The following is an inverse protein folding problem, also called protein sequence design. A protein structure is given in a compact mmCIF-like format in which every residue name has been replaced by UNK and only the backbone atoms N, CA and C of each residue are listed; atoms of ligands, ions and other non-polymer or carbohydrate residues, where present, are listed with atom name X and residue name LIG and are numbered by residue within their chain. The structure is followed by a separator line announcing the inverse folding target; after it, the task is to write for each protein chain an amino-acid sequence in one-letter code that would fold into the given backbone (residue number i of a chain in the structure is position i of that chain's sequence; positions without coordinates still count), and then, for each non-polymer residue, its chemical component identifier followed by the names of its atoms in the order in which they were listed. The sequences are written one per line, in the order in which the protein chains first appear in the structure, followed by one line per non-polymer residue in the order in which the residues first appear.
data_IF_420048830181
#
_entry.id   IF_420048830181
#
_cell.length_a   1.000
_cell.length_b   1.000
_cell.length_c   1.000
_cell.angle_alpha   90.00
_cell.angle_beta   90.00
_cell.angle_gamma   90.00
#
_symmetry.space_group_name_H-M   'P 1'
#
loop_
_entity.id
_entity.type
_entity.pdbx_description
1 polymer ?
#
# COMPACT_ATOMS: atom_id res chain seq x y z
N UNK A 1 -6.28 10.70 -25.69
CA UNK A 1 -6.92 11.51 -23.80
C UNK A 1 -5.87 10.93 -22.87
N UNK A 2 -5.90 12.04 -22.22
CA UNK A 2 -5.25 11.75 -20.92
C UNK A 2 -5.82 11.50 -19.35
N UNK A 3 -5.97 10.61 -18.73
CA UNK A 3 -6.38 9.82 -17.73
C UNK A 3 -5.37 10.22 -16.46
N UNK A 4 -5.53 11.28 -15.20
CA UNK A 4 -4.61 11.49 -14.20
C UNK A 4 -5.64 10.34 -12.93
N UNK A 5 -4.96 9.62 -12.27
CA UNK A 5 -5.73 9.13 -10.84
C UNK A 5 -4.96 8.92 -10.19
N UNK A 6 -4.12 9.43 -9.42
CA UNK A 6 -3.49 8.72 -7.49
C UNK A 6 -2.18 8.33 -8.47
N UNK A 7 -1.48 9.06 -8.88
CA UNK A 7 -0.11 9.19 -9.63
C UNK A 7 0.02 8.58 -10.59
N UNK A 8 -1.26 7.49 -11.16
CA UNK A 8 -0.75 7.02 -12.73
C UNK A 8 -1.64 7.55 -13.50
N UNK A 9 -0.84 7.98 -14.87
CA UNK A 9 -0.83 8.32 -15.72
C UNK A 9 -1.63 7.34 -17.16
N UNK A 10 -2.73 7.22 -17.31
CA UNK A 10 -3.14 6.57 -18.60
C UNK A 10 -3.15 7.46 -19.64
N UNK A 11 -2.65 6.92 -20.84
CA UNK A 11 -2.69 7.17 -22.16
C UNK A 11 -3.28 6.62 -22.88
N UNK A 12 -4.54 7.43 -23.85
CA UNK A 12 -5.28 6.95 -24.77
C UNK A 12 -4.94 7.14 -26.17
N UNK A 13 -4.33 6.07 -27.19
CA UNK A 13 -3.24 6.46 -27.73
C UNK A 13 -4.43 6.94 -29.13
N UNK A 14 -4.37 7.38 -30.59
CA UNK A 14 -4.71 7.60 -31.68
C UNK A 14 -5.17 6.40 -31.95
N UNK A 15 -4.85 5.09 -31.62
CA UNK A 15 -5.43 3.63 -32.12
C UNK A 15 -6.22 3.10 -31.11
N UNK A 16 -6.80 3.77 -30.54
CA UNK A 16 -7.59 3.05 -29.20
C UNK A 16 -6.71 2.43 -28.19
N UNK A 17 -5.35 2.41 -28.04
CA UNK A 17 -4.89 2.13 -27.60
C UNK A 17 -4.43 2.34 -26.04
N UNK A 18 -4.45 2.01 -25.16
CA UNK A 18 -4.83 2.52 -23.48
C UNK A 18 -3.68 1.66 -22.37
N UNK A 19 -2.05 3.04 -22.24
CA UNK A 19 -1.07 2.70 -21.52
C UNK A 19 -1.06 3.45 -20.37
N UNK A 20 -0.34 2.77 -19.29
CA UNK A 20 0.09 3.89 -17.93
C UNK A 20 1.14 3.98 -17.77
N UNK A 21 1.52 5.17 -17.26
CA UNK A 21 3.36 5.44 -16.82
C UNK A 21 4.14 4.31 -15.93
N UNK A 22 3.25 3.84 -15.48
CA UNK A 22 3.66 2.30 -14.32
C UNK A 22 3.74 1.28 -15.66
N UNK A 23 4.04 1.75 -16.46
CA UNK A 23 4.43 0.25 -17.68
C UNK A 23 3.02 -0.88 -17.64
N UNK A 24 1.71 -0.31 -17.37
CA UNK A 24 0.63 -0.93 -17.50
C UNK A 24 -0.25 -0.60 -18.60
N UNK A 25 -0.50 -1.73 -19.52
CA UNK A 25 -1.14 -1.73 -20.55
C UNK A 25 -2.41 -2.53 -20.49
N UNK A 26 -3.86 -2.09 -21.34
CA UNK A 26 -4.48 -2.60 -21.83
C UNK A 26 -4.48 -3.53 -23.02
N UNK A 27 -5.37 -5.11 -22.53
CA UNK A 27 -4.88 -6.24 -24.25
C UNK A 27 -5.91 -5.38 -24.83
N UNK A 28 -5.41 -5.34 -26.22
CA UNK A 28 -6.52 -5.03 -27.41
C UNK A 28 -6.53 -3.61 -27.03
N UNK A 29 -7.66 -3.41 -28.15
CA UNK A 29 -8.03 -2.44 -28.92
C UNK A 29 -9.59 -1.62 -28.23
N UNK A 30 -9.81 -0.64 -28.00
CA UNK A 30 -11.42 -0.23 -27.12
C UNK A 30 -12.27 0.39 -28.70
N UNK A 31 -13.46 0.50 -28.49
CA UNK A 31 -14.31 1.06 -29.42
C UNK A 31 -14.34 2.27 -29.23
N UNK A 32 -14.11 3.80 -28.21
CA UNK A 32 -14.13 4.30 -28.03
C UNK A 32 -13.12 5.20 -26.89
N UNK A 33 -12.54 6.31 -26.53
CA UNK A 33 -12.06 6.98 -25.98
C UNK A 33 -12.93 6.48 -24.60
N UNK A 34 -13.69 6.99 -24.68
CA UNK A 34 -14.36 6.70 -23.23
C UNK A 34 -14.75 4.92 -22.88
N UNK A 35 -14.54 4.10 -23.44
CA UNK A 35 -14.65 2.75 -23.06
C UNK A 35 -13.43 2.59 -22.18
N UNK A 36 -12.18 2.91 -23.17
CA UNK A 36 -11.03 2.75 -22.64
C UNK A 36 -10.49 3.47 -20.99
N UNK A 37 -11.34 4.91 -21.06
CA UNK A 37 -11.12 5.31 -19.85
C UNK A 37 -11.88 4.28 -18.83
N UNK A 38 -13.43 4.07 -18.81
CA UNK A 38 -14.21 2.90 -17.86
C UNK A 38 -13.01 2.17 -17.63
N UNK A 39 -12.56 1.43 -18.80
CA UNK A 39 -11.60 -0.12 -18.45
C UNK A 39 -10.40 0.52 -18.14
N UNK A 40 -9.75 1.41 -18.12
CA UNK A 40 -8.91 2.28 -17.06
C UNK A 40 -8.85 2.18 -15.54
N UNK A 41 -10.34 2.91 -15.57
CA UNK A 41 -10.59 3.02 -14.03
C UNK A 41 -10.99 1.77 -13.25
N UNK A 42 -11.68 0.45 -13.98
CA UNK A 42 -12.18 -0.38 -13.86
C UNK A 42 -10.96 -1.31 -13.15
N UNK A 43 -10.43 -1.45 -14.50
CA UNK A 43 -8.98 -2.78 -14.47
C UNK A 43 -7.69 -2.37 -13.96
N UNK A 44 -7.59 -1.00 -13.33
CA UNK A 44 -6.06 -0.41 -13.21
C UNK A 44 -5.93 0.46 -12.15
N UNK A 45 -6.85 1.41 -12.44
CA UNK A 45 -6.65 2.62 -11.48
C UNK A 45 -7.00 2.16 -9.85
N UNK A 46 -8.21 1.92 -9.96
CA UNK A 46 -9.49 1.42 -8.68
C UNK A 46 -8.29 0.22 -8.31
N UNK A 47 -7.94 -0.85 -8.57
CA UNK A 47 -7.24 -2.17 -8.22
C UNK A 47 -5.81 -1.59 -8.11
N UNK A 48 -5.44 -1.18 -8.33
CA UNK A 48 -3.97 -0.30 -7.56
C UNK A 48 -4.44 0.52 -6.49
N UNK A 49 -5.44 1.23 -6.20
CA UNK A 49 -5.34 2.32 -5.31
C UNK A 49 -5.88 1.03 -3.79
N UNK A 50 -6.71 0.13 -4.17
CA UNK A 50 -6.63 -0.84 -3.60
C UNK A 50 -5.63 -1.72 -2.66
N UNK A 51 -4.08 -1.59 -3.71
CA UNK A 51 -3.25 -2.46 -3.80
C UNK A 51 -2.38 -2.14 -2.46
N UNK A 52 -2.04 -0.69 -2.39
CA UNK A 52 -1.14 -0.23 -1.50
C UNK A 52 -2.00 1.31 -0.41
N UNK A 53 -1.23 1.90 0.47
CA UNK A 53 -1.70 2.38 1.32
C UNK A 53 -1.80 4.39 0.55
N UNK A 54 -2.73 4.67 0.46
CA UNK A 54 -2.99 6.21 -0.06
C UNK A 54 -1.62 6.77 0.17
N UNK A 55 -1.15 7.78 -1.05
CA UNK A 55 0.00 8.30 -1.02
C UNK A 55 0.30 9.82 0.36
N UNK A 56 -0.79 10.03 0.21
CA UNK A 56 -1.19 11.28 1.32
C UNK A 56 -0.94 10.95 2.84
N UNK A 57 -0.99 9.23 2.95
CA UNK A 57 -0.78 9.04 4.29
C UNK A 57 0.66 8.64 4.31
N UNK A 58 1.27 7.93 3.11
CA UNK A 58 2.96 7.95 3.52
C UNK A 58 3.41 9.15 3.28
N UNK A 59 3.52 10.27 2.37
CA UNK A 59 3.82 10.90 3.10
C UNK A 59 3.81 11.63 4.41
N UNK A 60 2.80 11.58 5.01
CA UNK A 60 2.57 11.77 6.82
C UNK A 60 2.89 11.22 7.33
N UNK A 61 3.57 9.87 6.85
CA UNK A 61 4.77 8.88 7.51
C UNK A 61 5.68 9.19 7.46
N UNK A 62 6.27 9.97 6.20
CA UNK A 62 7.68 10.36 5.81
C UNK A 62 8.03 11.52 6.75
N UNK A 63 7.07 12.38 6.85
CA UNK A 63 7.29 13.42 7.57
C UNK A 63 7.89 13.39 9.38
N UNK A 64 6.69 12.14 9.74
CA UNK A 64 6.99 11.84 11.11
C UNK A 64 8.07 11.28 11.25
N UNK A 65 8.59 10.38 10.48
CA UNK A 65 10.04 9.98 10.50
C UNK A 65 11.01 10.99 10.76
N UNK A 66 11.20 12.28 9.66
CA UNK A 66 12.12 13.31 9.25
C UNK A 66 11.99 14.04 10.93
N UNK A 67 10.85 14.27 11.86
CA UNK A 67 10.53 15.32 12.55
C UNK A 67 10.70 14.41 13.61
N UNK A 68 10.64 12.87 14.36
CA UNK A 68 11.93 12.15 14.90
C UNK A 68 13.09 11.90 14.59
N UNK A 69 13.38 11.86 13.14
CA UNK A 69 15.27 12.02 13.69
C UNK A 69 15.57 13.25 14.21
N UNK A 70 14.79 14.61 13.94
CA UNK A 70 15.25 16.29 13.98
C UNK A 70 14.82 15.92 15.72
N UNK A 71 14.34 15.45 16.32
CA UNK A 71 14.06 14.89 17.97
C UNK A 71 15.15 14.22 18.33
N UNK A 72 15.67 12.94 17.83
CA UNK A 72 16.65 12.24 18.21
C UNK A 72 17.79 13.35 18.35
N UNK A 73 17.98 13.88 17.29
CA UNK A 73 19.32 14.84 17.49
C UNK A 73 18.97 16.04 18.80
N UNK A 74 17.96 17.00 18.48
CA UNK A 74 17.71 17.73 19.61
C UNK A 74 17.39 17.39 20.96
N UNK A 75 16.09 16.57 20.79
CA UNK A 75 15.91 16.34 22.40
C UNK A 75 15.80 14.58 22.27
N UNK A 76 16.32 13.79 22.72
CA UNK A 76 16.75 12.50 22.75
C UNK A 76 15.35 11.49 23.70
N UNK A 77 15.84 12.41 24.74
CA UNK A 77 14.31 11.77 25.54
C UNK A 77 12.92 11.91 25.52
N UNK A 78 12.96 12.88 24.46
CA UNK A 78 11.35 13.36 23.77
C UNK A 78 11.19 12.20 22.46
N UNK A 79 12.20 11.90 21.99
CA UNK A 79 11.99 11.20 20.80
C UNK A 79 11.70 9.79 20.86
N UNK A 80 12.42 9.41 22.36
CA UNK A 80 12.54 8.11 23.03
C UNK A 80 10.39 7.67 23.64
N UNK A 81 10.40 8.85 24.19
CA UNK A 81 8.88 8.87 24.66
C UNK A 81 8.03 8.95 23.41
N UNK A 82 8.21 9.81 22.36
CA UNK A 82 7.14 9.20 21.33
C UNK A 82 7.59 7.83 20.38
N UNK A 83 8.50 7.50 20.46
CA UNK A 83 8.56 5.76 19.94
C UNK A 83 8.03 4.93 20.66
N UNK A 84 8.06 5.12 21.88
CA UNK A 84 7.74 4.52 23.12
C UNK A 84 5.54 4.23 22.84
N UNK A 85 5.15 5.44 22.38
CA UNK A 85 3.95 5.78 22.23
C UNK A 85 3.33 5.10 20.92
N UNK A 86 4.51 5.17 19.70
CA UNK A 86 4.20 4.35 18.49
C UNK A 86 4.28 3.22 18.59
N UNK A 87 5.30 2.39 19.39
CA UNK A 87 4.96 0.83 19.83
C UNK A 87 3.83 0.48 20.23
N UNK A 88 3.15 1.16 21.38
CA UNK A 88 1.87 1.05 22.19
C UNK A 88 0.97 0.87 21.03
N UNK A 89 0.02 1.98 20.35
CA UNK A 89 -0.36 1.32 19.15
C UNK A 89 0.12 0.95 17.93
N UNK A 90 1.32 0.37 17.57
CA UNK A 90 1.67 -0.17 16.37
C UNK A 90 1.21 -1.38 16.47
N UNK A 91 2.20 -1.80 17.40
CA UNK A 91 1.98 -3.79 17.39
C UNK A 91 0.20 -4.25 17.42
N UNK A 92 -0.49 -3.52 18.25
CA UNK A 92 -1.76 -4.69 18.30
C UNK A 92 -2.21 -3.71 16.97
N UNK A 93 -2.10 -2.88 16.11
CA UNK A 93 -2.44 -2.99 14.68
C UNK A 93 -2.01 -3.92 13.97
N UNK A 94 -0.59 -4.09 13.88
CA UNK A 94 -0.17 -5.26 13.10
C UNK A 94 -1.04 -6.36 13.78
N UNK A 95 -1.16 -6.94 14.65
CA UNK A 95 -1.67 -8.26 14.89
C UNK A 95 -3.39 -8.38 14.28
N UNK A 96 -3.93 -6.96 14.43
CA UNK A 96 -5.43 -7.16 13.53
C UNK A 96 -5.34 -6.93 12.23
N UNK A 97 -4.16 -6.58 11.56
CA UNK A 97 -4.08 -6.48 10.09
C UNK A 97 -3.83 -7.63 9.41
N UNK A 98 -2.76 -8.31 10.47
CA UNK A 98 -2.53 -9.77 10.42
C UNK A 98 -3.48 -10.81 10.21
N UNK A 99 -4.72 -10.66 11.60
CA UNK A 99 -5.92 -11.29 11.17
C UNK A 99 -6.59 -11.30 10.19
N UNK A 100 -6.84 -10.03 9.70
CA UNK A 100 -7.79 -9.68 8.70
C UNK A 100 -7.05 -10.37 7.67
N UNK A 101 -5.69 -10.23 7.24
CA UNK A 101 -4.97 -10.47 5.58
C UNK A 101 -5.33 -12.26 5.75
N UNK A 102 -5.35 -12.94 7.06
CA UNK A 102 -5.91 -14.22 7.68
C UNK A 102 -7.13 -14.52 7.06
N UNK A 103 -8.01 -14.06 7.60
CA UNK A 103 -9.49 -14.25 7.47
C UNK A 103 -9.35 -13.74 6.04
N UNK A 104 -9.09 -12.84 5.13
CA UNK A 104 -9.18 -12.54 3.56
C UNK A 104 -8.62 -13.19 2.88
N UNK A 105 -8.10 -14.91 3.49
CA UNK A 105 -7.01 -15.90 2.72
C UNK A 105 -5.95 -15.23 2.32
N UNK A 106 -5.22 -14.46 2.94
CA UNK A 106 -3.76 -14.21 2.56
C UNK A 106 -2.93 -15.57 3.08
N UNK A 107 -2.19 -15.90 2.85
CA UNK A 107 -0.98 -17.12 3.41
C UNK A 107 0.20 -16.48 4.08
N UNK A 108 0.87 -17.60 4.97
CA UNK A 108 1.92 -16.98 6.04
C UNK A 108 3.29 -16.35 4.89
N UNK A 109 2.79 -16.97 3.81
CA UNK A 109 4.44 -16.57 2.69
C UNK A 109 3.83 -14.50 2.40
N UNK A 110 2.75 -14.67 2.20
CA UNK A 110 2.64 -13.24 1.51
C UNK A 110 2.57 -12.34 2.73
N UNK A 111 2.01 -12.89 3.70
CA UNK A 111 2.17 -11.85 5.61
C UNK A 111 3.68 -11.67 5.68
N UNK A 112 4.53 -12.71 5.46
CA UNK A 112 5.81 -12.59 5.81
C UNK A 112 6.54 -11.63 5.16
N UNK A 113 6.32 -11.93 3.60
CA UNK A 113 7.27 -10.98 2.39
C UNK A 113 6.46 -9.33 3.22
N UNK A 114 5.23 -9.29 3.08
CA UNK A 114 4.82 -7.88 3.35
C UNK A 114 5.26 -7.45 4.70
N UNK A 115 5.72 -8.16 5.18
CA UNK A 115 6.36 -7.86 6.90
C UNK A 115 7.41 -7.81 7.00
N UNK A 116 8.71 -8.35 5.98
CA UNK A 116 9.93 -8.49 5.72
C UNK A 116 10.86 -9.04 7.14
N UNK A 117 9.75 -10.35 6.78
CA UNK A 117 10.17 -11.34 7.35
C UNK A 117 10.38 -12.80 7.06
N UNK A 118 10.53 -14.06 7.63
CA UNK A 118 10.25 -15.37 7.07
C UNK A 118 8.85 -16.08 7.17
N UNK A 119 8.58 -16.59 6.29
CA UNK A 119 6.80 -17.36 6.50
C UNK A 119 6.61 -18.27 8.05
N UNK A 120 8.04 -18.83 8.75
CA UNK A 120 7.98 -19.44 9.75
C UNK A 120 7.84 -18.61 10.99
N UNK A 121 9.03 -17.59 10.69
CA UNK A 121 8.62 -16.11 11.59
C UNK A 121 7.31 -15.19 11.97
N UNK A 122 6.66 -15.22 10.80
CA UNK A 122 5.45 -14.92 10.39
C UNK A 122 4.25 -15.76 11.27
N UNK A 123 4.49 -17.04 10.75
CA UNK A 123 3.49 -18.51 11.55
C UNK A 123 3.68 -17.79 13.12
N UNK A 124 4.91 -18.11 13.46
CA UNK A 124 5.30 -18.37 15.18
C UNK A 124 5.00 -17.08 15.79
N UNK A 125 4.87 -16.21 15.37
CA UNK A 125 4.46 -14.65 15.84
C UNK A 125 3.10 -14.38 15.75
N UNK A 126 2.20 -14.37 14.88
CA UNK A 126 1.31 -14.45 15.06
C UNK A 126 -0.07 -15.51 14.64
N UNK A 127 0.09 -16.72 14.33
CA UNK A 127 -0.67 -17.67 14.89
C UNK A 127 -1.64 -17.75 15.80
N UNK A 128 -1.28 -17.11 16.81
CA UNK A 128 -2.24 -17.05 18.30
C UNK A 128 -3.36 -16.05 18.16
N UNK A 129 -3.49 -14.87 16.91
CA UNK A 129 -3.79 -13.62 16.95
C UNK A 129 -4.76 -14.41 15.71
N UNK A 130 -4.19 -14.52 14.31
CA UNK A 130 -5.21 -15.03 13.55
C UNK A 130 -6.10 -16.29 13.77
N UNK A 131 -5.99 -17.03 14.43
CA UNK A 131 -6.82 -18.11 14.96
C UNK A 131 -7.63 -17.53 16.20
N UNK A 132 -8.13 -16.37 16.42
CA UNK A 132 -9.05 -15.60 17.25
C UNK A 132 -10.39 -14.86 16.53
#
# INVERSE_FOLDING_TARGET
MDLEVHGHRGIITSDLQLTCDCGWQATGYFPSSEAAAEHFMRDHALAELESRPPDWLMTRSDVLREQIEEMITSRPVVALQLLAEIERWHRPLTDRAVAAARTSGSTWAEIGDTLGVSRQAAHERFSAVADR
#
